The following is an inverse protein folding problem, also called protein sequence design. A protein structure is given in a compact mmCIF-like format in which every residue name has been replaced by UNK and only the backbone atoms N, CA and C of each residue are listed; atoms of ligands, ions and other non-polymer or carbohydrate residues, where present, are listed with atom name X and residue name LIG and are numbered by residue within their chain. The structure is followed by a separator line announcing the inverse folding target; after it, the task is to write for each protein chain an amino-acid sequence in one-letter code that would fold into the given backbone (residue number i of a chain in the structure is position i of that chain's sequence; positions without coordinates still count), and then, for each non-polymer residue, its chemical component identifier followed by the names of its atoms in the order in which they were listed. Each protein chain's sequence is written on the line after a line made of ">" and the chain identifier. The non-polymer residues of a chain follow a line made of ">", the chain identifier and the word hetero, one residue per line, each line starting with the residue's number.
data_IF_716647893791
#
_entry.id   IF_716647893791
#
_cell.length_a   1.000
_cell.length_b   1.000
_cell.length_c   1.000
_cell.angle_alpha   90.00
_cell.angle_beta   90.00
_cell.angle_gamma   90.00
#
_symmetry.space_group_name_H-M   'P 1'
#
loop_
_entity.id
_entity.type
_entity.pdbx_description
1 polymer ?
#
# COMPACT_ATOMS: atom_id res chain seq x y z
N UNK A 1 15.01 -0.69 -10.89
CA UNK A 1 12.60 -0.91 -10.81
C UNK A 1 12.80 0.57 -11.51
N UNK A 2 11.58 0.59 -11.93
CA UNK A 2 10.65 1.52 -12.25
C UNK A 2 9.55 2.08 -11.39
N UNK A 3 9.24 2.88 -10.42
CA UNK A 3 8.65 3.50 -9.77
C UNK A 3 7.54 4.25 -10.36
N UNK A 4 6.62 4.47 -10.21
CA UNK A 4 5.35 5.46 -9.98
C UNK A 4 4.55 5.65 -9.09
N UNK A 5 4.19 7.23 -9.36
CA UNK A 5 3.39 7.95 -8.29
C UNK A 5 2.03 8.14 -8.89
N UNK A 6 1.08 7.32 -7.78
CA UNK A 6 -0.36 7.70 -8.54
C UNK A 6 -1.12 8.34 -7.58
N UNK A 7 -1.77 9.48 -7.40
CA UNK A 7 -2.77 9.95 -6.68
C UNK A 7 -3.93 10.64 -7.50
N UNK A 8 -5.17 10.16 -6.29
CA UNK A 8 -6.47 10.05 -6.78
C UNK A 8 -7.03 11.29 -5.71
N UNK A 9 -7.96 12.09 -6.22
CA UNK A 9 -8.56 12.82 -5.34
C UNK A 9 -10.38 12.16 -5.40
N UNK A 10 -10.31 11.97 -4.02
CA UNK A 10 -12.28 11.87 -3.78
C UNK A 10 -12.63 12.75 -2.95
N UNK A 11 -14.38 12.88 -3.41
CA UNK A 11 -14.92 14.08 -3.10
C UNK A 11 -16.14 13.50 -3.24
N UNK A 12 -16.96 14.13 -1.86
CA UNK A 12 -18.83 13.59 -2.32
C UNK A 12 -19.38 15.13 -2.74
N UNK A 13 -20.28 14.84 -4.20
CA UNK A 13 -20.44 15.71 -4.30
C UNK A 13 -22.04 15.32 -4.74
N UNK A 14 -23.54 16.01 -4.50
CA UNK A 14 -24.70 15.70 -4.45
C UNK A 14 -24.68 14.19 -3.94
N UNK A 15 -24.33 14.10 -2.59
CA UNK A 15 -24.53 12.79 -2.23
C UNK A 15 -24.13 11.89 -2.56
N UNK A 16 -23.13 11.66 -3.81
CA UNK A 16 -22.17 10.87 -4.72
C UNK A 16 -20.80 10.97 -4.56
N UNK A 17 -20.43 9.94 -4.56
CA UNK A 17 -18.60 9.42 -4.20
C UNK A 17 -17.84 9.45 -6.17
N UNK A 18 -17.16 10.94 -6.07
CA UNK A 18 -16.68 10.64 -6.97
C UNK A 18 -15.22 10.71 -7.14
N UNK A 19 -14.60 10.58 -8.11
CA UNK A 19 -13.30 9.85 -8.01
C UNK A 19 -12.40 10.40 -9.57
N UNK A 20 -10.98 11.11 -9.07
CA UNK A 20 -10.45 12.05 -10.04
C UNK A 20 -8.72 11.73 -10.26
N UNK A 21 -8.76 10.86 -11.26
CA UNK A 21 -7.32 10.58 -10.93
C UNK A 21 -6.30 12.41 -11.27
N UNK A 22 -5.70 12.50 -10.40
CA UNK A 22 -4.95 13.95 -10.19
C UNK A 22 -3.68 13.69 -10.64
N UNK A 23 -2.75 12.73 -10.34
CA UNK A 23 -1.53 12.51 -10.97
C UNK A 23 -1.37 10.79 -11.13
N UNK A 24 -0.34 10.80 -12.40
CA UNK A 24 0.19 9.57 -12.70
C UNK A 24 1.42 9.76 -13.29
N UNK A 25 2.64 9.20 -12.73
CA UNK A 25 3.86 10.14 -13.03
C UNK A 25 4.82 8.97 -12.89
N UNK A 26 5.79 8.44 -13.61
CA UNK A 26 6.86 8.19 -13.09
C UNK A 26 7.92 8.90 -12.43
N UNK A 27 7.97 8.53 -10.91
CA UNK A 27 9.04 8.60 -10.05
C UNK A 27 10.32 8.30 -10.39
N UNK A 28 11.42 9.54 -10.17
CA UNK A 28 12.56 8.92 -10.96
C UNK A 28 13.78 9.21 -9.44
N UNK A 29 14.61 8.25 -9.69
CA UNK A 29 15.29 8.12 -7.97
C UNK A 29 14.86 7.52 -7.13
N UNK A 30 15.46 7.85 -6.12
CA UNK A 30 15.15 6.93 -4.87
C UNK A 30 13.97 7.47 -3.93
N UNK A 31 12.58 6.38 -3.67
CA UNK A 31 11.24 6.32 -2.83
C UNK A 31 11.79 6.57 -1.67
N UNK A 32 12.58 7.71 -1.20
CA UNK A 32 12.41 7.95 -0.07
C UNK A 32 11.31 8.78 0.34
N UNK A 33 10.65 9.00 1.77
CA UNK A 33 9.99 10.15 2.37
C UNK A 33 9.57 11.19 2.00
N UNK A 34 11.11 11.55 1.75
CA UNK A 34 11.23 13.34 1.39
C UNK A 34 11.10 13.37 0.31
N UNK A 35 11.46 12.41 -0.88
CA UNK A 35 11.06 12.97 -2.47
C UNK A 35 9.61 12.28 -2.34
N UNK A 36 9.11 11.64 -1.83
CA UNK A 36 8.00 11.21 -2.23
C UNK A 36 6.88 12.93 -1.27
N UNK A 37 7.23 12.81 -0.29
CA UNK A 37 6.61 14.14 -0.12
C UNK A 37 6.88 15.65 -1.05
N UNK A 38 7.92 15.88 -1.01
CA UNK A 38 8.27 16.61 -2.26
C UNK A 38 7.43 16.79 -3.46
N UNK A 39 7.13 15.60 -4.41
CA UNK A 39 6.00 15.23 -5.53
C UNK A 39 4.67 15.44 -4.95
N UNK A 40 4.08 15.15 -3.67
CA UNK A 40 2.76 15.17 -3.30
C UNK A 40 2.54 16.75 -3.38
N UNK A 41 3.22 17.50 -2.46
CA UNK A 41 3.55 18.64 -2.32
C UNK A 41 3.75 19.68 -3.59
N UNK A 42 4.28 19.41 -4.66
CA UNK A 42 4.25 19.94 -6.21
C UNK A 42 2.78 19.75 -6.86
N UNK A 43 2.36 18.49 -6.71
CA UNK A 43 0.97 18.07 -7.09
C UNK A 43 0.02 19.11 -6.54
N UNK A 44 -0.57 18.91 -4.98
CA UNK A 44 -0.93 19.49 -4.71
C UNK A 44 -0.99 21.50 -4.38
N UNK A 45 0.40 21.82 -4.97
CA UNK A 45 0.37 22.71 -5.42
C UNK A 45 -0.16 23.82 -6.71
N UNK A 46 0.68 22.71 -7.26
CA UNK A 46 -0.05 22.68 -9.05
C UNK A 46 -1.17 22.78 -9.42
N UNK A 47 -2.51 22.15 -8.39
CA UNK A 47 -3.66 22.03 -8.75
C UNK A 47 -4.43 22.87 -7.64
N UNK A 48 -3.85 23.66 -6.48
CA UNK A 48 -4.19 24.70 -5.79
C UNK A 48 -5.52 24.26 -4.36
N UNK A 49 -5.06 22.78 -4.77
CA UNK A 49 -5.89 21.84 -3.18
C UNK A 49 -5.68 21.77 -2.23
N UNK A 50 -3.82 22.32 -2.17
CA UNK A 50 -3.31 21.89 -0.67
C UNK A 50 -4.54 21.95 0.66
N UNK A 51 -4.98 23.09 0.76
CA UNK A 51 -5.82 23.75 2.32
C UNK A 51 -7.04 22.99 2.20
N UNK A 52 -7.65 22.44 0.50
CA UNK A 52 -8.96 21.38 0.99
C UNK A 52 -8.70 20.00 0.73
N UNK A 53 -7.80 19.68 1.37
CA UNK A 53 -7.41 17.95 1.20
C UNK A 53 -7.77 17.86 3.29
N UNK A 54 -8.56 16.91 3.49
CA UNK A 54 -8.88 16.31 4.58
C UNK A 54 -8.04 15.21 5.15
N UNK A 55 -8.12 14.80 4.44
CA UNK A 55 -7.32 13.29 4.86
C UNK A 55 -6.60 12.62 3.51
N UNK A 56 -5.61 12.06 3.68
CA UNK A 56 -4.33 11.27 2.71
C UNK A 56 -4.24 9.74 2.99
N UNK A 57 -4.70 9.21 2.12
CA UNK A 57 -4.86 7.34 2.47
C UNK A 57 -3.26 7.32 1.47
N UNK A 58 -2.60 6.33 2.04
CA UNK A 58 -1.74 5.73 1.86
C UNK A 58 -1.19 4.63 1.96
N UNK A 59 -0.34 3.58 1.59
CA UNK A 59 0.53 2.09 2.12
C UNK A 59 1.01 2.13 3.02
N UNK A 60 1.15 1.27 3.46
CA UNK A 60 1.87 1.48 4.93
C UNK A 60 3.34 0.75 4.87
N UNK A 61 3.86 0.86 3.75
CA UNK A 61 5.71 1.20 3.36
C UNK A 61 6.03 2.06 4.49
N UNK A 62 7.45 2.05 5.60
CA UNK A 62 7.54 3.03 6.03
C UNK A 62 8.18 4.26 5.05
N UNK A 63 8.10 4.04 4.04
CA UNK A 63 8.97 5.70 3.48
C UNK A 63 7.09 6.49 3.87
N UNK A 64 6.35 5.65 3.24
CA UNK A 64 4.88 6.70 3.38
C UNK A 64 3.97 6.97 4.65
N UNK A 65 4.28 5.58 5.30
CA UNK A 65 4.02 6.64 6.99
C UNK A 65 4.96 7.69 7.13
N UNK A 66 6.25 7.69 7.10
CA UNK A 66 7.21 8.89 7.61
C UNK A 66 6.83 9.92 6.49
N UNK A 67 6.11 9.96 5.47
CA UNK A 67 5.89 11.30 4.51
C UNK A 67 5.10 12.04 4.61
N UNK A 68 3.87 11.20 6.05
CA UNK A 68 3.02 11.86 6.49
C UNK A 68 2.57 12.06 8.02
N UNK A 69 3.46 11.64 8.18
CA UNK A 69 3.68 11.85 10.00
C UNK A 69 3.75 13.41 10.54
N UNK A 70 2.96 13.69 11.28
CA UNK A 70 3.31 14.71 11.97
C UNK A 70 4.40 15.11 12.18
N UNK A 71 4.57 16.44 12.13
CA UNK A 71 6.29 17.12 12.39
C UNK A 71 6.23 16.66 13.97
N UNK A 72 7.65 16.35 14.71
CA UNK A 72 7.42 15.90 15.69
C UNK A 72 7.21 14.86 16.16
N UNK A 73 6.33 14.34 15.57
CA UNK A 73 5.80 12.71 16.40
C UNK A 73 6.44 11.89 15.22
N UNK A 74 7.41 11.79 14.86
CA UNK A 74 8.23 10.54 14.04
C UNK A 74 8.21 9.62 15.32
N UNK A 75 7.38 8.71 14.32
CA UNK A 75 7.66 6.79 14.83
C UNK A 75 9.34 7.04 14.64
N UNK A 76 9.98 6.95 15.89
CA UNK A 76 11.65 6.68 15.69
C UNK A 76 11.44 4.87 15.20
N UNK A 77 12.68 5.15 13.89
CA UNK A 77 12.57 3.97 12.82
C UNK A 77 13.27 2.54 13.64
N UNK A 78 13.22 2.66 15.19
CA UNK A 78 13.80 1.42 15.84
C UNK A 78 12.45 0.16 15.93
N UNK A 79 12.13 0.22 14.47
CA UNK A 79 11.12 -1.61 14.59
C UNK A 79 12.38 -1.99 13.45
N UNK A 80 13.54 -2.45 14.43
CA UNK A 80 14.66 -3.75 12.95
C UNK A 80 13.71 -4.11 12.20
N UNK A 81 14.45 -3.64 10.60
CA UNK A 81 14.18 -4.88 9.52
C UNK A 81 15.56 -5.56 9.83
N UNK A 82 15.38 -6.64 10.97
CA UNK A 82 15.87 -7.56 10.94
C UNK A 82 15.58 -9.16 11.38
N UNK A 83 15.36 -9.92 10.41
CA UNK A 83 14.61 -11.23 10.16
C UNK A 83 14.69 -11.89 12.49
N UNK A 84 14.16 -11.73 13.21
CA UNK A 84 14.60 -12.14 14.84
C UNK A 84 12.94 -12.80 15.17
N UNK A 85 12.73 -13.52 15.66
CA UNK A 85 11.57 -13.83 15.91
C UNK A 85 11.65 -13.79 17.33
N UNK A 86 10.82 -13.06 18.03
CA UNK A 86 10.13 -12.46 19.21
C UNK A 86 8.88 -11.75 19.32
N UNK A 87 7.73 -12.54 20.37
CA UNK A 87 6.32 -12.59 20.42
C UNK A 87 6.59 -11.15 21.52
N UNK A 88 5.59 -9.56 21.09
CA UNK A 88 5.54 -8.80 21.79
C UNK A 88 4.06 -8.50 21.96
N UNK A 89 2.82 -8.65 21.92
CA UNK A 89 1.60 -8.22 21.96
C UNK A 89 1.23 -6.96 22.89
N UNK A 90 1.00 -5.58 22.21
CA UNK A 90 0.60 -4.76 22.73
C UNK A 90 0.02 -3.93 21.30
N UNK A 91 -1.47 -4.17 21.77
CA UNK A 91 -2.72 -3.43 21.47
C UNK A 91 -2.96 -1.94 22.03
N UNK A 92 -1.98 -1.00 21.20
CA UNK A 92 -2.20 -0.11 21.49
C UNK A 92 -3.55 0.81 20.71
N UNK A 93 -4.63 0.69 21.35
CA UNK A 93 -6.15 1.60 20.85
C UNK A 93 -5.42 3.11 21.64
N UNK A 94 -5.43 3.48 20.47
CA UNK A 94 -5.81 5.17 20.23
C UNK A 94 -6.87 5.99 20.73
N UNK A 95 -6.61 6.39 22.23
CA UNK A 95 -8.06 6.69 22.45
C UNK A 95 -8.28 7.82 22.17
N UNK A 96 -9.55 7.90 20.95
CA UNK A 96 -10.17 9.41 20.50
C UNK A 96 -11.04 10.04 21.73
N UNK A 97 -10.30 10.91 22.23
CA UNK A 97 -11.21 11.74 22.90
C UNK A 97 -10.78 13.36 21.86
N UNK A 98 -11.98 13.62 21.23
CA UNK A 98 -12.06 15.26 20.59
C UNK A 98 -13.42 15.78 21.15
N UNK A 99 -12.73 16.60 21.86
CA UNK A 99 -13.64 17.77 22.46
C UNK A 99 -13.77 18.72 21.50
N UNK A 100 -14.61 19.28 20.77
CA UNK A 100 -15.07 20.37 20.07
C UNK A 100 -14.15 21.81 20.49
N UNK A 101 -13.39 22.13 19.03
CA UNK A 101 -12.90 23.19 19.13
C UNK A 101 -12.18 23.64 17.64
N UNK A 102 -13.00 24.46 17.13
CA UNK A 102 -12.66 25.26 15.82
C UNK A 102 -11.60 26.11 15.64
N UNK A 103 -10.54 25.16 15.16
CA UNK A 103 -9.47 26.08 14.27
C UNK A 103 -9.21 25.67 13.00
N UNK A 104 -9.75 25.57 12.21
CA UNK A 104 -9.50 25.05 11.08
C UNK A 104 -8.83 25.99 9.95
N UNK A 105 -7.49 26.64 10.51
CA UNK A 105 -6.86 27.28 9.54
C UNK A 105 -5.08 26.62 9.72
N UNK A 106 -4.99 25.68 10.13
CA UNK A 106 -3.06 25.08 10.30
C UNK A 106 -3.63 23.63 10.68
N UNK A 107 -4.65 23.15 10.66
CA UNK A 107 -4.33 21.17 10.47
C UNK A 107 -4.03 20.43 9.04
N UNK A 108 -2.52 20.07 9.12
CA UNK A 108 -1.79 19.06 8.72
C UNK A 108 -3.04 18.06 8.30
N UNK A 109 -3.08 17.27 6.89
CA UNK A 109 -4.63 16.40 6.45
C UNK A 109 -4.35 15.57 7.73
N UNK A 110 -5.36 14.75 7.28
CA UNK A 110 -5.35 13.15 8.65
C UNK A 110 -4.92 12.23 7.82
N UNK A 111 -3.73 11.96 8.00
CA UNK A 111 -3.34 10.33 7.66
C UNK A 111 -4.03 9.41 8.16
N UNK A 112 -4.08 8.64 6.99
CA UNK A 112 -4.77 7.16 7.40
C UNK A 112 -4.19 6.06 6.20
N UNK A 113 -3.76 4.76 7.02
CA UNK A 113 -3.29 3.72 6.44
C UNK A 113 -4.19 2.61 5.48
N UNK A 114 -3.68 2.47 4.74
CA UNK A 114 -4.48 1.79 3.19
C UNK A 114 -4.68 -0.16 3.91
N UNK A 115 -6.15 0.11 3.67
CA UNK A 115 -6.63 -0.92 4.18
C UNK A 115 -6.39 -2.47 3.58
N UNK A 116 -6.04 -2.13 2.33
CA UNK A 116 -6.21 -3.16 1.86
C UNK A 116 -5.08 -3.56 2.21
N UNK A 117 -3.77 -2.88 1.92
CA UNK A 117 -2.69 -3.10 2.63
C UNK A 117 -2.90 -3.78 3.70
N UNK A 118 -3.51 -2.95 5.02
CA UNK A 118 -3.67 -4.02 6.18
C UNK A 118 -4.02 -5.79 5.98
N UNK A 119 -5.22 -5.35 5.11
CA UNK A 119 -5.48 -7.13 4.89
C UNK A 119 -4.62 -7.96 4.22
N UNK A 120 -3.49 -7.36 3.27
CA UNK A 120 -2.59 -8.16 2.66
C UNK A 120 -1.45 -8.62 3.82
N UNK A 121 -1.16 -7.88 4.82
CA UNK A 121 -0.41 -7.96 5.72
C UNK A 121 -0.85 -9.05 6.79
N UNK A 122 -1.78 -8.84 7.32
CA UNK A 122 -2.83 -9.77 8.15
C UNK A 122 -2.94 -11.15 7.62
N UNK A 123 -3.21 -11.78 6.35
CA UNK A 123 -3.01 -12.95 5.21
C UNK A 123 -1.45 -13.15 5.09
N UNK A 124 -0.59 -12.32 5.04
CA UNK A 124 0.39 -12.70 4.70
C UNK A 124 0.94 -13.13 6.14
N UNK A 125 0.48 -12.69 7.16
CA UNK A 125 1.34 -13.03 8.77
C UNK A 125 0.66 -14.32 8.74
N UNK A 126 -0.56 -14.60 8.57
CA UNK A 126 -1.46 -15.78 9.19
C UNK A 126 -0.77 -16.71 7.51
N UNK A 127 -0.44 -16.34 6.91
CA UNK A 127 0.19 -17.83 5.85
C UNK A 127 1.50 -17.99 6.17
N UNK A 128 2.76 -16.98 7.31
CA UNK A 128 3.45 -17.59 7.87
C UNK A 128 3.60 -18.23 9.11
N UNK A 129 2.32 -17.77 10.15
CA UNK A 129 2.50 -17.94 11.25
C UNK A 129 1.34 -19.88 10.62
N UNK A 130 1.11 -20.06 10.01
CA UNK A 130 0.14 -21.66 9.63
C UNK A 130 0.73 -22.82 9.64
N UNK A 131 0.12 -23.41 10.15
CA UNK A 131 0.77 -24.92 10.68
C UNK A 131 2.13 -25.50 9.56
N UNK A 132 2.79 -26.55 10.15
CA UNK A 132 3.82 -26.80 9.11
C UNK A 132 3.43 -27.60 7.65
N UNK A 133 2.49 -28.18 7.38
CA UNK A 133 1.82 -29.13 6.65
C UNK A 133 1.31 -27.86 5.52
N UNK A 134 0.82 -26.40 5.82
CA UNK A 134 0.41 -25.65 5.03
C UNK A 134 1.56 -24.80 4.90
N UNK A 135 2.40 -24.39 5.45
CA UNK A 135 3.62 -23.97 4.44
C UNK A 135 4.41 -24.92 3.70
N UNK A 136 4.36 -26.22 3.46
CA UNK A 136 5.34 -27.00 2.85
C UNK A 136 4.04 -26.85 1.30
N UNK A 137 2.54 -27.31 1.61
CA UNK A 137 2.16 -27.09 0.52
C UNK A 137 2.38 -25.94 -0.29
N UNK A 138 2.73 -24.44 0.51
CA UNK A 138 2.56 -22.91 -0.05
C UNK A 138 3.89 -23.23 -0.67
N UNK A 139 5.07 -23.59 0.23
CA UNK A 139 6.59 -23.75 -0.58
C UNK A 139 6.74 -24.50 -1.88
N UNK A 140 6.12 -25.70 -2.03
CA UNK A 140 5.67 -26.40 -3.14
C UNK A 140 5.05 -25.77 -4.33
N UNK A 141 3.99 -25.12 -4.05
CA UNK A 141 3.03 -23.93 -5.33
C UNK A 141 4.35 -22.89 -5.55
N UNK A 142 4.82 -22.34 -4.56
CA UNK A 142 5.80 -21.48 -5.12
C UNK A 142 7.12 -21.73 -5.95
N UNK A 143 7.64 -23.16 -5.27
CA UNK A 143 8.49 -23.59 -6.34
C UNK A 143 8.40 -24.22 -7.79
N UNK A 144 7.08 -24.53 -7.64
CA UNK A 144 6.60 -24.89 -9.29
C UNK A 144 6.70 -23.20 -10.01
N UNK A 145 5.67 -22.22 -9.38
CA UNK A 145 5.47 -21.23 -10.00
C UNK A 145 7.17 -20.73 -10.33
N UNK A 146 7.63 -20.88 -9.60
CA UNK A 146 9.46 -20.15 -9.78
C UNK A 146 10.01 -21.22 -10.93
N UNK A 147 9.86 -22.23 -11.09
CA UNK A 147 10.27 -23.10 -12.12
C UNK A 147 10.22 -22.67 -13.53
N UNK A 148 8.16 -22.70 -13.27
CA UNK A 148 7.58 -21.95 -14.91
C UNK A 148 7.81 -21.08 -15.27
N UNK A 149 8.18 -19.91 -14.31
CA UNK A 149 8.48 -18.72 -14.45
C UNK A 149 10.24 -18.42 -14.98
N UNK A 150 10.96 -19.16 -14.65
CA UNK A 150 12.55 -19.58 -15.04
C UNK A 150 12.63 -20.53 -16.67
N UNK A 151 11.04 -21.36 -17.18
CA UNK A 151 11.77 -22.41 -18.22
C UNK A 151 10.76 -21.49 -18.95
N UNK A 152 11.73 -21.36 -20.50
CA UNK A 152 10.46 -20.88 -21.47
C UNK A 152 9.55 -21.87 -22.38
N UNK A 153 10.42 -23.12 -21.93
CA UNK A 153 9.49 -24.54 -21.92
C UNK A 153 8.28 -24.51 -21.93
N UNK A 154 8.66 -24.47 -20.52
CA UNK A 154 7.30 -24.89 -19.20
C UNK A 154 6.13 -23.27 -19.35
N UNK A 155 6.53 -22.42 -19.98
CA UNK A 155 5.35 -21.04 -19.91
C UNK A 155 4.82 -21.56 -21.29
N UNK A 156 5.57 -21.85 -22.53
CA UNK A 156 4.98 -22.12 -23.30
C UNK A 156 4.01 -22.95 -23.34
N UNK A 157 4.20 -24.59 -23.16
CA UNK A 157 3.16 -25.54 -22.68
C UNK A 157 1.76 -25.04 -22.08
N UNK A 158 1.81 -23.96 -20.93
CA UNK A 158 0.92 -23.63 -20.34
C UNK A 158 0.22 -22.80 -21.06
N UNK A 159 0.72 -21.69 -21.49
CA UNK A 159 0.00 -20.73 -22.41
C UNK A 159 -1.21 -21.90 -23.52
N UNK A 160 -0.42 -22.64 -24.11
CA UNK A 160 -0.84 -23.45 -24.65
C UNK A 160 -2.11 -23.81 -24.37
N UNK A 161 -1.90 -24.91 -23.35
CA UNK A 161 -3.04 -25.21 -22.97
C UNK A 161 -4.31 -24.41 -22.30
N UNK A 162 -3.87 -22.76 -21.39
CA UNK A 162 -4.79 -21.82 -21.64
C UNK A 162 -5.60 -21.22 -22.65
N UNK A 163 -4.90 -21.87 -23.63
CA UNK A 163 -5.71 -21.18 -25.12
C UNK A 163 -6.86 -22.52 -25.55
N UNK A 164 -6.45 -23.68 -25.46
CA UNK A 164 -7.55 -24.65 -25.44
C UNK A 164 -8.33 -24.98 -24.43
N UNK A 165 -7.91 -24.90 -23.46
CA UNK A 165 -9.49 -24.43 -22.44
C UNK A 165 -10.43 -23.26 -22.72
N UNK A 166 -10.16 -22.43 -23.18
CA UNK A 166 -10.88 -21.17 -23.64
C UNK A 166 -11.79 -21.55 -24.55
N UNK A 167 -10.94 -22.20 -25.58
CA UNK A 167 -11.67 -22.40 -27.00
C UNK A 167 -12.76 -23.79 -26.69
N UNK A 168 -12.69 -24.25 -25.78
CA UNK A 168 -13.57 -25.37 -25.10
C UNK A 168 -15.01 -24.79 -24.31
N UNK A 169 -14.43 -24.13 -23.88
CA UNK A 169 -15.36 -22.99 -22.54
C UNK A 169 -16.23 -22.76 -23.79
N UNK A 170 -16.37 -22.59 -25.65
CA UNK A 170 -17.29 -21.78 -25.84
C UNK A 170 -18.71 -22.46 -26.22
N UNK A 171 -18.39 -23.72 -26.37
CA UNK A 171 -19.17 -25.05 -26.83
C UNK A 171 -20.18 -25.48 -25.71
#
# INVERSE_FOLDING_TARGET
>A
MRGFLGITGHVILDWTMKSVMICCKRFKGRHTSENIRQEYEEVSSSYEIGEKIATIVSDNAANMIKTFALPGFESDPQEKGEDIDSDDDSDQRIKDNCEDDMFINDCLPYHSRCYAHSLQLVVKDGLKDCSPHLKTITTKALNTVSFVRKSINASEILEDENKLQASNATR
#
